data_IF_993007791507
#
_entry.id   IF_993007791507
#
_cell.length_a   1.000
_cell.length_b   1.000
_cell.length_c   1.000
_cell.angle_alpha   90.00
_cell.angle_beta   90.00
_cell.angle_gamma   90.00
#
_symmetry.space_group_name_H-M   'P 1'
#
loop_
_entity.id
_entity.type
_entity.pdbx_description
1 polymer ?
#
# COMPACT_ATOMS: atom_id res chain seq x y z
N UNK A 1 11.72 -22.91 -13.16
CA UNK A 1 12.43 -21.90 -14.59
C UNK A 1 11.58 -21.05 -15.04
N UNK A 2 10.27 -21.68 -15.87
CA UNK A 2 9.25 -20.94 -16.61
C UNK A 2 8.62 -19.93 -15.48
N UNK A 3 8.51 -19.68 -14.20
CA UNK A 3 7.95 -18.93 -13.18
C UNK A 3 8.79 -17.57 -12.98
N UNK A 4 10.24 -17.69 -13.29
CA UNK A 4 11.05 -16.45 -13.92
C UNK A 4 10.60 -16.00 -14.60
N UNK A 5 10.16 -16.51 -15.72
CA UNK A 5 10.56 -15.95 -17.70
C UNK A 5 8.70 -15.19 -17.67
N UNK A 6 8.12 -16.13 -17.02
CA UNK A 6 6.65 -15.28 -17.04
C UNK A 6 6.75 -13.99 -16.47
N UNK A 7 7.49 -14.32 -15.08
CA UNK A 7 7.74 -12.46 -14.30
C UNK A 7 8.27 -11.46 -15.11
N UNK A 8 9.55 -11.60 -15.66
CA UNK A 8 10.20 -11.19 -16.61
C UNK A 8 9.65 -10.50 -17.43
N UNK A 9 8.11 -11.51 -18.40
CA UNK A 9 7.46 -10.89 -19.06
C UNK A 9 6.29 -9.94 -18.75
N UNK A 10 5.99 -10.09 -17.48
CA UNK A 10 4.76 -9.02 -16.74
C UNK A 10 5.71 -7.89 -16.59
N UNK A 11 6.70 -8.15 -16.08
CA UNK A 11 7.17 -6.38 -15.78
C UNK A 11 7.47 -5.94 -17.27
N UNK A 12 8.25 -6.49 -18.20
CA UNK A 12 8.32 -5.86 -19.94
C UNK A 12 6.98 -5.17 -19.98
N UNK A 13 6.25 -6.18 -20.05
CA UNK A 13 5.04 -5.73 -20.52
C UNK A 13 3.92 -4.37 -19.31
N UNK A 14 4.18 -4.31 -18.61
CA UNK A 14 3.87 -3.68 -17.65
C UNK A 14 4.45 -2.25 -17.92
N UNK A 15 5.99 -2.00 -17.36
CA UNK A 15 6.75 -0.64 -18.21
C UNK A 15 6.36 -0.28 -19.68
N UNK A 16 5.96 -0.98 -20.45
CA UNK A 16 5.76 -1.32 -21.88
C UNK A 16 4.51 -0.30 -21.73
N UNK A 17 3.34 -0.26 -21.19
CA UNK A 17 2.32 -0.06 -20.73
C UNK A 17 2.01 1.40 -20.39
N UNK A 18 2.91 1.67 -19.26
CA UNK A 18 3.12 2.68 -18.51
C UNK A 18 4.06 3.91 -19.01
N UNK A 19 5.11 3.23 -19.99
CA UNK A 19 5.03 3.83 -20.59
C UNK A 19 4.41 4.59 -21.75
N UNK A 20 3.88 4.00 -22.30
CA UNK A 20 2.71 4.20 -23.58
C UNK A 20 1.49 4.99 -23.22
N UNK A 21 1.51 4.97 -22.05
CA UNK A 21 0.32 5.63 -21.05
C UNK A 21 0.75 6.84 -20.51
N UNK A 22 2.31 7.14 -20.45
CA UNK A 22 2.84 8.32 -19.79
C UNK A 22 3.27 9.40 -21.18
N UNK A 23 3.41 8.44 -22.16
CA UNK A 23 3.88 9.23 -23.52
C UNK A 23 2.58 10.15 -24.24
N UNK A 24 1.06 9.09 -24.25
CA UNK A 24 -0.05 9.28 -24.81
C UNK A 24 -0.97 10.05 -24.39
N UNK A 25 -0.59 10.19 -22.84
CA UNK A 25 -1.69 11.21 -21.98
C UNK A 25 -1.14 12.39 -20.93
N UNK A 26 -2.22 13.36 -20.91
CA UNK A 26 -1.59 14.57 -19.82
C UNK A 26 -1.89 14.69 -18.63
N UNK A 27 -3.12 13.76 -18.43
CA UNK A 27 -3.87 13.23 -17.22
C UNK A 27 -3.36 12.35 -16.77
N UNK A 28 -2.69 11.81 -15.71
CA UNK A 28 -2.14 10.27 -15.61
C UNK A 28 -3.15 10.24 -14.30
N UNK A 29 -3.55 8.95 -13.89
CA UNK A 29 -4.14 8.43 -12.95
C UNK A 29 -2.87 7.30 -12.46
N UNK A 30 -2.25 7.95 -10.77
CA UNK A 30 -1.45 7.01 -10.17
C UNK A 30 -1.63 6.34 -8.79
N UNK A 31 -1.63 4.63 -8.92
CA UNK A 31 -2.20 4.31 -7.46
C UNK A 31 -1.24 4.05 -6.79
N UNK A 32 -0.37 5.10 -5.74
CA UNK A 32 0.89 5.19 -5.20
C UNK A 32 0.46 5.03 -3.45
N UNK A 33 0.80 3.57 -3.50
CA UNK A 33 0.53 3.44 -1.67
C UNK A 33 1.57 2.60 -1.44
N UNK A 34 1.68 2.58 0.07
CA UNK A 34 2.00 1.37 0.66
C UNK A 34 1.88 -0.10 0.25
N UNK A 35 2.47 -1.21 0.34
CA UNK A 35 2.11 -2.51 -0.18
C UNK A 35 1.47 -3.30 0.87
N UNK A 36 0.27 -3.56 0.34
CA UNK A 36 -0.81 -4.34 1.18
C UNK A 36 -1.64 -3.47 1.93
N UNK A 37 -2.38 -2.21 1.22
CA UNK A 37 -3.67 -0.94 1.82
C UNK A 37 -4.78 -1.52 0.98
N UNK A 38 -4.85 -2.91 0.22
CA UNK A 38 -6.09 -2.87 -0.53
C UNK A 38 -6.19 -2.46 -2.07
N UNK A 39 -5.09 -1.89 -2.22
CA UNK A 39 -5.02 -1.23 -3.54
C UNK A 39 -5.24 -1.82 -4.73
N UNK A 40 -5.44 -2.84 -4.88
CA UNK A 40 -6.01 -4.08 -6.10
C UNK A 40 -7.14 -4.00 -6.20
N UNK A 41 -7.87 -3.59 -5.65
CA UNK A 41 -9.56 -3.83 -5.74
C UNK A 41 -9.80 -2.51 -6.64
N UNK A 42 -9.45 -1.57 -6.07
CA UNK A 42 -9.62 -0.16 -6.82
C UNK A 42 -8.78 -0.18 -8.01
N UNK A 43 -7.52 -0.41 -8.19
CA UNK A 43 -6.94 -1.06 -9.91
C UNK A 43 -7.90 -1.74 -11.02
N UNK A 44 -8.29 -2.97 -10.03
CA UNK A 44 -9.12 -4.25 -10.90
C UNK A 44 -10.45 -3.03 -11.06
N UNK A 45 -11.34 -2.21 -10.24
CA UNK A 45 -12.23 -1.79 -10.52
C UNK A 45 -12.26 -0.83 -12.25
N UNK A 46 -10.66 0.10 -11.71
CA UNK A 46 -11.20 0.58 -12.76
C UNK A 46 -10.27 0.29 -14.34
N UNK A 47 -9.42 -1.00 -14.36
CA UNK A 47 -9.56 -1.73 -15.02
C UNK A 47 -10.93 -2.40 -15.80
N UNK A 48 -11.82 -2.92 -15.18
CA UNK A 48 -13.46 -3.18 -15.26
C UNK A 48 -14.08 -2.34 -16.31
N UNK A 49 -13.82 -0.72 -15.93
CA UNK A 49 -14.40 0.13 -16.87
C UNK A 49 -13.41 0.93 -18.03
N UNK A 50 -12.28 -0.03 -17.99
CA UNK A 50 -11.54 0.50 -19.34
C UNK A 50 -10.80 1.43 -18.98
N UNK A 51 -10.57 2.05 -17.81
CA UNK A 51 -9.29 3.13 -17.43
C UNK A 51 -8.12 2.14 -16.65
N UNK A 52 -7.03 2.88 -17.20
CA UNK A 52 -5.55 2.31 -17.28
C UNK A 52 -5.25 3.33 -16.12
N UNK A 53 -4.71 2.82 -14.77
CA UNK A 53 -3.89 4.00 -14.09
C UNK A 53 -2.65 2.82 -13.85
N UNK A 54 -1.39 3.92 -13.33
CA UNK A 54 0.01 3.54 -12.92
C UNK A 54 -0.06 2.73 -11.68
N UNK A 55 0.06 1.66 -11.16
CA UNK A 55 -0.02 0.58 -10.25
C UNK A 55 1.55 1.16 -9.60
N UNK A 56 1.87 2.01 -8.32
CA UNK A 56 3.03 1.31 -7.57
C UNK A 56 3.30 1.63 -6.47
N UNK A 57 4.55 0.95 -5.82
CA UNK A 57 4.11 1.03 -4.29
C UNK A 57 5.63 1.97 -3.84
N UNK A 58 6.17 2.23 -4.91
CA UNK A 58 7.78 2.79 -4.93
C UNK A 58 8.08 3.75 -6.30
N UNK A 59 8.55 4.75 -6.32
CA UNK A 59 9.08 5.73 -7.24
C UNK A 59 10.92 6.20 -6.40
N UNK A 60 10.55 6.13 -5.12
CA UNK A 60 12.07 6.11 -4.57
C UNK A 60 12.83 4.83 -4.74
N UNK A 61 14.22 4.50 -5.14
CA UNK A 61 15.17 3.62 -5.63
C UNK A 61 16.07 3.58 -4.43
N UNK A 62 15.95 4.08 -3.35
CA UNK A 62 16.93 3.90 -2.03
C UNK A 62 16.76 2.69 -1.51
N UNK A 63 15.37 1.72 -1.18
CA UNK A 63 15.12 0.67 -0.73
C UNK A 63 16.27 -0.78 -1.51
N UNK A 64 15.95 -1.57 -0.40
CA UNK A 64 16.54 -3.03 -0.85
C UNK A 64 15.96 -3.42 -1.38
N UNK A 65 16.42 -4.65 -2.41
CA UNK A 65 15.67 -5.46 -3.52
C UNK A 65 15.79 -6.75 -3.53
N UNK A 66 15.05 -7.93 -3.22
CA UNK A 66 15.79 -9.09 -3.33
C UNK A 66 16.50 -9.65 -4.06
N UNK A 67 15.84 -9.54 -5.74
CA UNK A 67 17.13 -9.91 -6.61
C UNK A 67 17.56 -8.68 -7.52
N UNK A 68 18.44 -9.01 -7.85
CA UNK A 68 19.35 -8.21 -9.09
C UNK A 68 18.42 -7.42 -10.40
N UNK A 69 17.61 -8.75 -10.78
CA UNK A 69 16.44 -8.27 -11.99
C UNK A 69 15.28 -7.51 -11.08
N UNK A 70 15.06 -7.61 -10.16
CA UNK A 70 13.95 -6.59 -9.56
C UNK A 70 14.20 -4.92 -9.67
N UNK A 71 15.86 -5.22 -8.65
CA UNK A 71 16.63 -4.08 -8.61
C UNK A 71 16.59 -3.21 -10.05
N UNK A 72 17.15 -3.59 -11.17
CA UNK A 72 17.26 -3.00 -12.52
C UNK A 72 16.05 -2.72 -13.04
N UNK A 73 14.82 -3.52 -12.90
CA UNK A 73 13.70 -3.34 -13.21
C UNK A 73 13.06 -2.57 -12.66
N UNK A 74 12.79 -2.06 -11.17
CA UNK A 74 12.14 -0.76 -10.47
C UNK A 74 12.67 0.12 -10.41
N UNK A 75 14.14 0.47 -10.64
CA UNK A 75 15.00 1.67 -10.57
C UNK A 75 14.90 2.22 -12.20
N UNK A 76 14.59 1.31 -13.52
CA UNK A 76 14.35 1.60 -14.93
C UNK A 76 13.07 2.28 -14.59
N UNK A 77 12.53 1.32 -14.11
CA UNK A 77 10.72 1.89 -14.28
C UNK A 77 10.43 3.00 -13.67
N UNK A 78 11.15 3.13 -12.27
CA UNK A 78 10.73 4.20 -11.49
C UNK A 78 11.48 5.46 -11.94
N UNK A 79 12.48 5.52 -12.64
CA UNK A 79 13.04 6.91 -13.18
C UNK A 79 12.03 7.00 -14.63
N UNK A 80 12.27 6.57 -15.46
CA UNK A 80 11.26 6.44 -16.35
C UNK A 80 9.90 7.56 -16.14
N UNK A 81 9.06 6.81 -15.01
CA UNK A 81 8.02 7.26 -14.04
C UNK A 81 8.24 8.65 -13.85
N UNK A 82 9.51 8.99 -13.07
CA UNK A 82 9.67 10.42 -12.37
C UNK A 82 9.59 11.49 -13.24
N UNK A 83 10.64 10.88 -14.96
CA UNK A 83 11.05 11.49 -15.45
C UNK A 83 9.57 12.16 -16.56
N UNK A 84 8.57 11.80 -16.72
CA UNK A 84 7.43 11.89 -17.74
C UNK A 84 6.37 12.78 -16.58
N UNK A 85 6.43 12.36 -15.42
CA UNK A 85 4.72 12.75 -14.59
C UNK A 85 5.66 14.33 -14.37
N UNK A 86 6.79 14.79 -15.03
CA UNK A 86 7.54 15.95 -14.47
C UNK A 86 6.41 17.12 -15.18
N UNK A 87 5.50 16.88 -16.37
CA UNK A 87 5.12 17.39 -17.38
C UNK A 87 3.63 17.18 -17.22
N UNK A 88 2.87 16.56 -16.33
CA UNK A 88 1.44 15.67 -16.38
C UNK A 88 0.86 16.13 -15.68
N UNK A 89 -0.78 16.80 -15.86
CA UNK A 89 -1.33 16.74 -14.62
C UNK A 89 -1.78 15.52 -13.56
N UNK A 90 -1.90 15.15 -12.10
CA UNK A 90 -1.42 13.86 -11.64
C UNK A 90 -2.25 13.83 -10.86
N UNK A 91 -3.30 13.04 -10.60
CA UNK A 91 -3.70 11.93 -9.71
C UNK A 91 -3.18 10.94 -8.42
N UNK A 92 -3.39 11.07 -7.60
CA UNK A 92 -2.55 10.20 -6.64
C UNK A 92 -4.08 9.90 -6.35
N UNK A 93 -4.41 8.47 -6.13
CA UNK A 93 -4.36 7.64 -4.95
C UNK A 93 -3.90 6.80 -3.75
N UNK A 94 -3.84 7.24 -2.81
CA UNK A 94 -3.33 6.50 -1.94
C UNK A 94 -3.77 6.28 -0.78
N UNK A 95 -3.55 5.24 0.12
CA UNK A 95 -4.13 4.50 1.36
C UNK A 95 -3.81 4.42 2.26
N UNK A 96 -3.91 4.30 3.47
CA UNK A 96 -3.68 4.24 4.90
C UNK A 96 -4.19 3.02 5.46
N UNK A 97 -3.70 2.19 6.58
CA UNK A 97 -3.81 1.14 7.04
C UNK A 97 -3.31 0.80 8.67
N UNK A 98 -3.78 0.25 9.60
CA UNK A 98 -3.29 -0.07 10.47
C UNK A 98 -1.75 -0.23 10.84
N UNK A 99 -0.71 0.16 10.83
CA UNK A 99 0.84 0.18 10.75
C UNK A 99 1.13 -1.90 11.05
N UNK A 100 0.58 -2.35 12.04
CA UNK A 100 0.69 -3.84 12.48
C UNK A 100 -0.16 -4.82 11.62
N UNK A 101 -1.33 -4.24 11.15
CA UNK A 101 -1.65 -5.28 10.45
C UNK A 101 -1.49 -5.37 9.09
N UNK A 102 -1.11 -3.81 8.54
CA UNK A 102 -0.61 -3.87 7.42
C UNK A 102 1.30 -4.76 7.53
N UNK A 103 1.60 -4.56 8.19
CA UNK A 103 3.27 -4.86 8.98
C UNK A 103 2.94 -7.19 8.47
N UNK A 104 1.88 -7.41 9.09
CA UNK A 104 1.45 -8.76 9.27
C UNK A 104 1.30 -9.20 8.36
N UNK A 105 0.14 -8.60 7.34
CA UNK A 105 -0.12 -9.17 5.97
C UNK A 105 1.46 -8.91 4.84
N UNK A 106 2.32 -7.93 5.03
CA UNK A 106 3.53 -8.02 3.93
C UNK A 106 4.19 -8.95 4.67
N UNK A 107 4.50 -9.32 5.96
CA UNK A 107 5.48 -10.29 6.47
C UNK A 107 4.87 -11.87 5.89
N UNK A 108 3.68 -12.26 5.92
CA UNK A 108 2.82 -13.57 5.53
C UNK A 108 2.45 -13.46 3.76
N UNK A 109 2.88 -12.67 3.11
CA UNK A 109 2.79 -12.24 1.46
C UNK A 109 4.41 -12.53 0.84
N UNK A 110 5.27 -12.44 2.29
CA UNK A 110 6.88 -12.89 1.71
C UNK A 110 7.06 -14.01 2.40
N UNK A 111 6.79 -14.87 3.19
CA UNK A 111 6.65 -15.79 3.99
C UNK A 111 6.89 -16.76 2.76
N UNK A 112 7.81 -17.48 2.48
CA UNK A 112 7.97 -18.67 1.35
C UNK A 112 7.11 -19.68 2.30
N UNK A 113 6.69 -20.73 1.52
CA UNK A 113 5.44 -21.81 1.48
C UNK A 113 5.57 -22.30 3.12
N UNK A 114 5.78 -22.22 3.62
CA UNK A 114 5.59 -22.57 5.80
C UNK A 114 4.51 -23.64 5.66
N UNK A 115 4.94 -25.08 6.28
CA UNK A 115 3.67 -26.15 6.76
C UNK A 115 3.78 -25.65 8.29
N UNK A 116 2.61 -25.03 8.44
CA UNK A 116 2.26 -25.19 10.22
C UNK A 116 2.49 -26.81 10.51
N UNK A 117 2.90 -26.79 11.86
CA UNK A 117 2.68 -28.22 12.20
C UNK A 117 3.09 -28.26 13.96
N UNK A 118 2.77 -26.82 14.70
CA UNK A 118 3.07 -27.13 15.98
C UNK A 118 3.16 -25.52 16.76
N UNK A 119 2.71 -25.36 18.34
CA UNK A 119 2.86 -24.13 18.79
C UNK A 119 4.68 -23.95 18.97
N UNK A 120 5.44 -24.45 19.10
CA UNK A 120 6.87 -24.36 18.77
C UNK A 120 7.14 -23.54 17.64
N UNK A 121 6.19 -23.59 16.82
CA UNK A 121 6.29 -22.59 15.34
C UNK A 121 5.47 -21.40 15.84
N UNK A 122 4.88 -21.42 16.32
CA UNK A 122 4.43 -19.87 16.72
C UNK A 122 4.93 -18.65 16.91
N UNK A 123 6.06 -18.90 17.77
CA UNK A 123 7.04 -18.13 19.00
C UNK A 123 8.17 -18.01 17.89
N UNK A 124 8.50 -18.88 17.07
CA UNK A 124 9.25 -18.99 15.72
C UNK A 124 8.67 -18.08 14.92
N UNK A 125 7.61 -17.84 14.57
CA UNK A 125 6.77 -17.17 13.58
C UNK A 125 6.90 -15.49 13.82
N UNK A 126 6.48 -15.60 15.35
CA UNK A 126 6.49 -14.21 16.00
C UNK A 126 8.34 -13.59 16.38
N UNK A 127 9.25 -14.38 16.19
CA UNK A 127 10.78 -14.31 16.49
C UNK A 127 10.86 -13.48 15.18
N UNK A 128 10.59 -14.43 14.07
CA UNK A 128 10.87 -13.80 12.69
C UNK A 128 10.19 -12.78 12.25
N UNK A 129 8.99 -12.76 12.41
CA UNK A 129 8.21 -11.71 12.07
C UNK A 129 9.25 -10.16 13.01
N UNK A 130 9.50 -10.26 13.61
CA UNK A 130 9.84 -9.18 14.32
C UNK A 130 11.75 -8.69 13.88
N UNK A 131 12.36 -9.89 13.73
CA UNK A 131 13.51 -9.80 12.69
C UNK A 131 12.77 -8.88 11.68
N UNK A 132 12.17 -9.56 10.52
CA UNK A 132 12.00 -9.24 9.40
C UNK A 132 10.75 -8.04 9.55
N UNK A 133 10.41 -7.57 10.41
CA UNK A 133 9.27 -6.41 10.14
C UNK A 133 9.80 -4.94 11.24
N UNK A 134 10.57 -5.59 11.75
CA UNK A 134 11.30 -4.22 12.51
C UNK A 134 11.73 -2.96 11.73
N UNK A 135 10.82 -2.84 10.41
CA UNK A 135 10.72 -1.81 9.82
C UNK A 135 10.15 -0.94 9.95
N UNK A 136 10.51 0.61 10.30
CA UNK A 136 9.40 1.84 10.50
C UNK A 136 8.69 2.30 8.33
N UNK A 137 8.79 0.84 7.81
CA UNK A 137 8.33 1.62 6.66
C UNK A 137 7.03 2.14 6.13
N UNK A 138 5.92 1.36 7.07
CA UNK A 138 4.62 2.10 6.84
C UNK A 138 4.21 3.23 7.50
N UNK A 139 4.59 4.00 8.73
CA UNK A 139 4.70 5.19 9.09
C UNK A 139 5.40 6.33 8.47
N UNK A 140 6.66 5.66 7.95
CA UNK A 140 7.71 6.50 6.95
C UNK A 140 7.38 6.42 5.60
N UNK A 141 6.12 5.75 5.18
CA UNK A 141 6.09 5.62 3.49
C UNK A 141 5.61 7.40 3.13
N UNK A 142 4.83 7.73 3.63
CA UNK A 142 4.33 9.28 2.81
C UNK A 142 5.70 10.05 3.28
N UNK A 143 6.76 10.19 4.02
CA UNK A 143 8.06 11.08 3.89
C UNK A 143 8.73 10.64 2.91
N UNK A 144 8.23 8.80 3.17
CA UNK A 144 10.05 8.83 2.00
C UNK A 144 9.15 9.00 0.35
N UNK A 145 7.98 8.50 0.21
CA UNK A 145 7.22 7.97 -0.71
C UNK A 145 6.98 9.71 -1.66
N UNK A 146 5.84 10.10 -1.07
CA UNK A 146 5.17 11.58 -1.73
C UNK A 146 6.11 12.68 -1.31
N UNK A 147 6.03 12.45 0.05
CA UNK A 147 7.15 14.44 0.32
C UNK A 147 8.11 14.38 -0.47
N UNK A 148 9.48 13.29 -0.60
CA UNK A 148 10.51 12.95 -1.69
C UNK A 148 10.41 13.20 -3.21
N UNK A 149 9.49 12.87 -3.26
CA UNK A 149 9.24 12.53 -5.05
C UNK A 149 8.11 14.14 -5.12
N UNK A 150 7.32 14.06 -5.01
CA UNK A 150 5.82 15.19 -5.06
C UNK A 150 6.39 16.53 -4.46
N UNK A 151 7.36 16.68 -3.39
CA UNK A 151 7.53 17.40 -2.10
C UNK A 151 5.71 18.25 -2.04
N UNK A 152 5.20 16.85 -1.50
CA UNK A 152 3.65 17.14 -0.42
C UNK A 152 3.81 16.31 0.77
N UNK A 153 4.22 17.30 1.93
CA UNK A 153 4.14 16.42 2.86
C UNK A 153 2.75 16.59 3.47
N UNK A 154 2.29 15.50 3.20
CA UNK A 154 0.46 14.74 3.33
C UNK A 154 0.27 15.05 4.79
N UNK A 155 1.60 15.24 5.74
CA UNK A 155 0.65 15.61 7.13
C UNK A 155 0.64 17.39 7.79
N UNK A 156 1.31 18.17 6.55
CA UNK A 156 0.38 19.61 7.20
C UNK A 156 -0.62 19.84 6.47
N UNK A 157 -1.37 18.96 6.37
CA UNK A 157 -3.11 19.12 5.99
C UNK A 157 -3.91 18.43 6.36
N UNK A 158 -4.75 18.84 7.15
CA UNK A 158 -5.86 18.04 8.48
C UNK A 158 -6.72 17.13 7.66
N UNK A 159 -6.46 15.86 7.96
CA UNK A 159 -7.08 14.44 7.73
C UNK A 159 -8.78 14.84 8.59
N UNK A 160 -9.86 14.89 7.77
CA UNK A 160 -10.73 14.69 8.58
C UNK A 160 -10.75 13.15 8.69
N UNK A 161 -10.94 12.42 10.02
CA UNK A 161 -10.99 11.45 10.51
C UNK A 161 -12.47 10.45 10.17
N UNK A 162 -12.87 11.33 10.56
CA UNK A 162 -14.73 11.00 10.14
C UNK A 162 -15.26 10.87 8.79
N UNK A 163 -15.01 11.97 8.25
CA UNK A 163 -15.40 11.56 6.74
C UNK A 163 -14.26 10.45 6.07
N UNK A 164 -13.58 10.46 6.53
CA UNK A 164 -12.51 9.16 6.40
C UNK A 164 -11.38 9.31 5.15
N UNK A 165 -11.88 10.76 4.25
CA UNK A 165 -10.53 10.89 3.37
C UNK A 165 -10.40 12.81 3.56
N UNK A 166 -8.98 13.02 2.56
CA UNK A 166 -8.85 14.04 2.38
C UNK A 166 -8.69 14.52 0.44
N UNK A 167 -8.64 14.98 -0.02
CA UNK A 167 -8.04 15.71 -1.20
C UNK A 167 -7.02 16.88 -1.24
N UNK A 168 -5.71 16.12 -1.55
CA UNK A 168 -4.64 17.44 -1.36
C UNK A 168 -4.56 17.87 -2.43
N UNK A 169 -4.07 19.49 -3.11
CA UNK A 169 -4.00 19.64 -4.15
C UNK A 169 -2.37 20.64 -4.01
N UNK A 170 -1.61 20.46 -4.79
CA UNK A 170 -0.62 21.43 -4.97
C UNK A 170 0.09 21.50 -6.43
N UNK A 171 0.08 22.31 -6.90
CA UNK A 171 0.60 22.66 -9.01
C UNK A 171 -0.65 21.69 -8.96
N UNK A 172 0.21 20.87 -10.34
CA UNK A 172 -0.18 19.77 -11.04
C UNK A 172 -0.38 18.82 -10.10
N UNK A 173 -0.41 18.53 -9.18
CA UNK A 173 -1.19 17.37 -8.60
C UNK A 173 -1.80 17.53 -7.43
N UNK A 174 -2.73 16.23 -7.81
CA UNK A 174 -4.04 16.06 -6.53
C UNK A 174 -3.51 14.81 -5.67
N UNK A 175 -3.92 14.71 -4.33
CA UNK A 175 -3.77 13.47 -4.26
C UNK A 175 -4.94 13.03 -3.44
N UNK A 176 -5.61 11.96 -3.38
CA UNK A 176 -6.81 10.94 -2.94
C UNK A 176 -6.09 10.40 -2.07
N UNK A 177 -6.59 10.17 -0.45
CA UNK A 177 -5.95 9.91 1.01
C UNK A 177 -6.95 9.11 1.72
N UNK A 178 -7.00 7.81 1.98
CA UNK A 178 -8.36 7.52 2.60
C UNK A 178 -7.43 6.19 3.11
N UNK A 179 -8.44 5.74 4.35
CA UNK A 179 -8.16 4.40 5.36
C UNK A 179 -8.76 3.20 4.45
N UNK A 180 -7.98 2.74 4.29
CA UNK A 180 -8.68 1.28 3.89
C UNK A 180 -10.28 0.83 4.32
N UNK A 181 -9.67 1.01 5.83
CA UNK A 181 -11.30 0.84 6.80
C UNK A 181 -12.30 1.55 6.29
N UNK A 182 -12.14 2.71 5.34
CA UNK A 182 -13.23 3.48 4.98
C UNK A 182 -13.03 3.15 3.55
N UNK A 183 -12.81 2.82 2.80
CA UNK A 183 -12.02 2.65 1.18
C UNK A 183 -13.80 2.65 0.76
N UNK A 184 -14.85 1.47 1.14
CA UNK A 184 -15.79 1.25 0.73
C UNK A 184 -16.86 2.27 0.76
N UNK A 185 -16.77 3.16 1.58
CA UNK A 185 -17.73 3.99 2.02
C UNK A 185 -17.52 5.04 1.43
N UNK A 186 -16.05 5.47 1.37
CA UNK A 186 -15.64 6.84 0.08
C UNK A 186 -15.35 6.59 -1.47
N UNK A 187 -16.25 5.22 -1.81
CA UNK A 187 -16.34 4.77 -3.31
C UNK A 187 -16.48 6.02 -4.02
N UNK A 188 -17.80 6.23 -3.82
CA UNK A 188 -18.69 7.85 -4.14
C UNK A 188 -17.67 9.06 -4.78
N UNK A 189 -16.98 9.46 -3.52
CA UNK A 189 -15.84 10.56 -3.45
C UNK A 189 -14.38 10.25 -4.81
N UNK A 190 -14.29 8.63 -4.04
CA UNK A 190 -13.25 8.04 -4.99
C UNK A 190 -13.60 8.42 -6.29
N UNK A 191 -14.65 7.83 -7.16
CA UNK A 191 -15.31 8.04 -8.45
C UNK A 191 -15.42 9.52 -8.83
N UNK A 192 -15.66 10.71 -8.10
CA UNK A 192 -15.72 11.54 -8.33
C UNK A 192 -14.62 12.53 -8.53
N UNK A 193 -13.52 12.06 -7.63
CA UNK A 193 -11.92 12.55 -7.32
C UNK A 193 -11.64 12.15 -8.79
N UNK A 194 -11.37 10.71 -9.34
CA UNK A 194 -11.05 10.29 -10.68
C UNK A 194 -12.07 10.65 -11.93
N UNK A 195 -13.33 11.32 -12.17
CA UNK A 195 -14.13 11.77 -12.80
C UNK A 195 -14.86 10.57 -13.60
N UNK A 196 -15.03 9.90 -12.71
CA UNK A 196 -16.18 8.64 -12.84
C UNK A 196 -17.27 8.10 -12.17
N UNK A 197 -18.32 8.58 -13.16
CA UNK A 197 -20.16 8.53 -12.19
C UNK A 197 -20.27 6.99 -12.09
N UNK A 198 -20.83 7.19 -11.16
CA UNK A 198 -21.30 5.63 -10.64
C UNK A 198 -19.64 4.65 -10.42
N UNK A 199 -18.92 4.96 -9.91
CA UNK A 199 -17.51 4.07 -9.66
C UNK A 199 -18.02 3.16 -8.52
N UNK A 200 -17.77 2.24 -8.56
CA UNK A 200 -18.19 0.86 -7.83
C UNK A 200 -17.17 0.14 -7.37
N UNK A 201 -16.42 -0.27 -6.17
CA UNK A 201 -15.41 -0.56 -5.94
C UNK A 201 -15.72 -2.47 -5.83
N UNK A 202 -15.11 -3.03 -6.91
CA UNK A 202 -14.99 -4.35 -6.95
C UNK A 202 -14.27 -5.28 -5.88
N UNK A 203 -14.38 -5.61 -4.88
CA UNK A 203 -13.71 -6.33 -3.90
C UNK A 203 -13.25 -8.05 -4.33
N UNK A 204 -11.56 -7.60 -4.18
CA UNK A 204 -10.85 -8.60 -4.47
C UNK A 204 -10.67 -8.93 -3.30
N UNK A 205 -11.46 -10.11 -2.84
CA UNK A 205 -11.07 -11.13 -1.62
C UNK A 205 -10.05 -11.82 -1.60
N UNK A 206 -8.33 -11.83 -2.51
CA UNK A 206 -7.63 -12.63 -2.69
C UNK A 206 -7.04 -12.96 -1.44
N UNK A 207 -7.01 -12.28 -0.56
CA UNK A 207 -6.19 -12.51 1.03
C UNK A 207 -6.85 -13.85 1.37
N UNK A 208 -8.36 -14.17 1.30
CA UNK A 208 -9.05 -15.22 1.83
C UNK A 208 -8.55 -16.61 1.46
N UNK A 209 -8.23 -16.20 -0.20
CA UNK A 209 -7.70 -17.48 -1.02
C UNK A 209 -6.40 -17.60 -0.69
N UNK A 210 -5.48 -17.24 -0.08
CA UNK A 210 -3.96 -17.39 0.09
C UNK A 210 -3.89 -18.68 0.86
N UNK A 211 -2.68 -19.58 0.48
CA UNK A 211 -2.51 -20.39 1.35
C UNK A 211 -2.23 -20.54 2.58
N UNK A 212 -1.51 -19.05 3.14
CA UNK A 212 -1.60 -19.10 4.67
C UNK A 212 -2.75 -18.33 4.94
N UNK A 213 -4.01 -18.09 4.43
CA UNK A 213 -5.19 -17.69 5.16
C UNK A 213 -5.44 -17.97 6.82
N UNK A 214 -5.48 -19.40 6.51
CA UNK A 214 -5.52 -20.08 7.91
C UNK A 214 -4.75 -19.37 9.02
N UNK A 215 -3.18 -19.68 8.29
CA UNK A 215 -2.35 -19.30 9.31
C UNK A 215 -2.65 -17.64 10.02
N UNK A 216 -2.53 -16.83 9.24
CA UNK A 216 -2.63 -15.54 9.37
C UNK A 216 -3.70 -15.16 10.17
N UNK A 217 -5.07 -16.37 9.89
CA UNK A 217 -5.97 -16.08 10.92
C UNK A 217 -5.66 -16.79 12.64
N UNK A 218 -4.87 -17.94 12.43
CA UNK A 218 -4.51 -18.04 13.73
C UNK A 218 -3.42 -17.22 14.82
N UNK A 219 -2.38 -16.90 13.78
CA UNK A 219 -1.56 -15.70 14.35
C UNK A 219 -2.27 -14.23 14.89
N UNK A 220 -2.94 -13.81 14.18
CA UNK A 220 -4.23 -12.58 14.41
C UNK A 220 -5.05 -13.12 15.29
N UNK A 221 -5.41 -13.91 15.82
CA UNK A 221 -5.83 -14.54 17.72
C UNK A 221 -5.05 -14.74 18.07
N UNK A 222 -4.10 -15.28 18.03
CA UNK A 222 -3.27 -16.00 19.39
C UNK A 222 -1.40 -14.57 19.59
N UNK A 223 -1.28 -13.85 18.62
CA UNK A 223 -0.35 -13.19 18.84
C UNK A 223 -0.63 -12.03 19.71
N UNK A 224 0.52 -12.08 20.61
CA UNK A 224 0.50 -10.77 21.44
C UNK A 224 1.60 -10.41 21.63
N UNK A 225 1.27 -8.88 20.87
CA UNK A 225 2.81 -8.17 20.42
C UNK A 225 3.28 -7.50 21.75
N UNK A 226 4.43 -7.32 21.74
CA UNK A 226 5.40 -6.24 22.65
C UNK A 226 4.39 -5.15 23.12
N UNK A 227 4.26 -4.58 24.21
CA UNK A 227 3.73 -3.34 24.28
C UNK A 227 4.62 -2.49 23.10
N UNK A 228 5.92 -2.24 23.80
CA UNK A 228 6.86 -1.48 23.29
C UNK A 228 6.75 -1.39 21.70
N UNK A 229 6.57 -2.25 21.01
CA UNK A 229 6.13 -2.67 19.37
C UNK A 229 5.15 -1.99 18.82
N UNK A 230 3.77 -2.14 20.01
CA UNK A 230 3.04 -1.61 19.33
C UNK A 230 3.21 0.13 19.73
N UNK A 231 3.35 0.47 20.83
CA UNK A 231 3.68 2.03 21.27
C UNK A 231 4.46 2.68 19.94
N UNK A 232 5.67 2.47 19.94
CA UNK A 232 6.47 2.65 19.05
C UNK A 232 5.34 3.34 17.46
N UNK A 233 4.85 1.67 16.81
CA UNK A 233 4.10 2.20 15.85
C UNK A 233 2.46 2.97 15.98
N UNK A 234 2.03 3.12 17.22
CA UNK A 234 0.90 3.99 17.70
C UNK A 234 0.51 5.54 18.28
N UNK A 235 1.98 5.59 18.73
CA UNK A 235 2.51 7.12 18.86
C UNK A 235 3.48 7.86 17.86
N UNK A 236 3.30 7.09 16.93
CA UNK A 236 4.22 7.78 15.45
C UNK A 236 3.03 8.50 14.85
N UNK A 237 3.87 10.05 14.19
CA UNK A 237 2.74 11.41 13.63
C UNK A 237 1.95 10.47 12.65
N UNK A 238 2.01 9.07 11.80
CA UNK A 238 0.95 9.00 11.02
C UNK A 238 0.40 8.16 12.01
N UNK A 239 -0.18 7.26 13.05
CA UNK A 239 -1.30 6.89 13.64
C UNK A 239 -1.90 7.74 14.27
N UNK A 240 -1.31 9.25 14.96
CA UNK A 240 -2.17 10.11 15.25
C UNK A 240 -2.33 11.33 14.16
N UNK A 241 -1.84 11.42 13.20
CA UNK A 241 -2.62 11.81 11.81
C UNK A 241 -4.09 11.52 11.17
N UNK A 242 -3.83 10.07 10.93
CA UNK A 242 -4.88 9.45 9.90
C UNK A 242 -5.97 8.89 10.93
N UNK A 243 -5.85 8.55 12.07
CA UNK A 243 -6.92 7.81 13.27
C UNK A 243 -7.37 8.94 14.41
N UNK A 244 -8.51 8.09 14.64
CA UNK A 244 -8.79 9.02 15.70
C UNK A 244 -8.46 8.22 16.91
N UNK A 245 -8.29 8.93 18.05
CA UNK A 245 -7.75 7.95 19.28
C UNK A 245 -8.89 7.06 19.71
N UNK A 246 -10.36 7.32 19.27
CA UNK A 246 -10.97 5.58 19.47
C UNK A 246 -10.73 4.28 18.53
N UNK A 247 -9.93 4.85 16.96
CA UNK A 247 -10.00 3.80 15.91
C UNK A 247 -8.16 3.16 16.50
N UNK A 248 -7.49 3.76 17.21
CA UNK A 248 -5.73 3.92 17.82
C UNK A 248 -6.43 2.63 18.90
N UNK A 249 -7.20 3.29 20.24
CA UNK A 249 -7.20 2.57 21.33
C UNK A 249 -8.27 0.97 20.68
N UNK A 250 -8.52 0.72 19.87
CA UNK A 250 -9.45 -0.35 19.41
C UNK A 250 -8.34 -1.09 19.18
N UNK A 251 -7.51 -0.63 17.74
CA UNK A 251 -5.93 -1.26 17.18
C UNK A 251 -5.46 -1.91 18.56
N UNK A 252 -5.32 -0.81 19.69
CA UNK A 252 -4.30 -1.27 20.68
C UNK A 252 -4.46 -2.64 21.54
N UNK A 253 -6.14 -2.51 21.74
CA UNK A 253 -6.76 -3.84 22.18
C UNK A 253 -6.77 -4.91 21.52
N UNK A 254 -6.85 -4.74 20.46
CA UNK A 254 -6.97 -6.10 19.39
C UNK A 254 -5.38 -6.56 19.57
N UNK A 255 -4.51 -6.04 19.45
CA UNK A 255 -3.27 -6.58 19.60
C UNK A 255 -2.48 -6.77 20.75
N UNK A 256 -2.59 -6.07 21.76
CA UNK A 256 -2.43 -6.28 23.43
C UNK A 256 -2.89 -7.59 23.94
N UNK A 257 -4.02 -8.51 22.99
CA UNK A 257 -4.27 -9.68 23.70
C UNK A 257 -3.52 -10.56 24.95
#
# INVERSE_FOLDING_TARGET
>A
MLNKINRIIACMKEYFFDFLYLITHKDVILIYQMGKVGSSSIVKSLKDIGIYCIHTHRLNTKYPFTTKFQKIYQTLRAKMIKRFLKNKNIKIVTLTRDPIGRNLSGFFQNLEDFTYQSNTQQQFLLNLFFEKENSFYTINWFNNEIKKIFDIDVYEYSFPKDSGFQIIKKGNVQIFVTKIEQLNSVQSELGSFLGVNNFELHNTNESEKKWYSNLHKIIKKEINFPKEYIDDRYESRYMKHFYTDEEIAMFREKWLK
#
